data_IF_454111637841
#
_entry.id   IF_454111637841
#
_cell.length_a   1.000
_cell.length_b   1.000
_cell.length_c   1.000
_cell.angle_alpha   90.00
_cell.angle_beta   90.00
_cell.angle_gamma   90.00
#
_symmetry.space_group_name_H-M   'P 1'
#
loop_
_entity.id
_entity.type
_entity.pdbx_description
1 polymer ?
#
# COMPACT_ATOMS: atom_id res chain seq x y z
N UNK A 1 -20.27 -27.23 -8.60
CA UNK A 1 -19.97 -25.57 -9.18
C UNK A 1 -20.51 -25.28 -10.32
N UNK A 2 -21.19 -26.44 -11.67
CA UNK A 2 -21.60 -25.64 -12.72
C UNK A 2 -22.73 -25.42 -12.77
N UNK A 3 -23.39 -25.50 -11.21
CA UNK A 3 -24.65 -24.84 -11.68
C UNK A 3 -24.62 -23.53 -10.49
N UNK A 4 -22.88 -23.16 -10.51
CA UNK A 4 -22.77 -21.07 -10.34
C UNK A 4 -22.85 -20.54 -11.90
N UNK A 5 -23.11 -21.33 -12.64
CA UNK A 5 -23.12 -20.48 -14.39
C UNK A 5 -24.54 -19.85 -14.23
N UNK A 6 -25.66 -20.72 -13.72
CA UNK A 6 -26.75 -20.10 -13.58
C UNK A 6 -27.02 -18.92 -12.83
N UNK A 7 -25.94 -18.50 -11.80
CA UNK A 7 -26.28 -17.42 -10.53
C UNK A 7 -25.47 -15.92 -11.34
N UNK A 8 -26.14 -15.57 -11.40
CA UNK A 8 -25.54 -14.18 -11.70
C UNK A 8 -24.59 -13.27 -10.85
N UNK A 9 -23.14 -12.87 -10.57
CA UNK A 9 -22.83 -12.43 -9.62
C UNK A 9 -23.14 -10.76 -9.98
N UNK A 10 -22.87 -9.91 -11.25
CA UNK A 10 -23.64 -8.81 -11.89
C UNK A 10 -23.54 -8.75 -13.07
N UNK A 11 -24.69 -8.16 -13.52
CA UNK A 11 -24.77 -8.27 -15.06
C UNK A 11 -23.83 -8.12 -16.29
N UNK A 12 -23.45 -6.82 -15.94
CA UNK A 12 -22.14 -6.92 -16.83
C UNK A 12 -20.73 -7.76 -16.72
N UNK A 13 -20.59 -7.97 -14.90
CA UNK A 13 -19.25 -9.21 -14.97
C UNK A 13 -19.61 -10.33 -14.65
N UNK A 14 -20.76 -10.94 -15.29
CA UNK A 14 -21.17 -12.23 -15.62
C UNK A 14 -21.61 -13.08 -14.66
N UNK A 15 -20.98 -14.18 -14.33
CA UNK A 15 -21.96 -15.68 -13.41
C UNK A 15 -20.66 -15.31 -12.55
N UNK A 16 -21.16 -16.15 -11.34
CA UNK A 16 -20.60 -16.74 -10.17
C UNK A 16 -19.20 -17.68 -10.05
N UNK A 17 -19.98 -18.41 -11.48
CA UNK A 17 -18.51 -19.19 -11.74
C UNK A 17 -17.85 -18.89 -12.74
N UNK A 18 -17.99 -17.68 -13.72
CA UNK A 18 -16.51 -16.44 -13.82
C UNK A 18 -15.84 -16.19 -12.61
N UNK A 19 -16.56 -15.40 -11.87
CA UNK A 19 -16.05 -15.09 -10.79
C UNK A 19 -15.13 -15.80 -10.00
N UNK A 20 -15.61 -17.36 -9.53
CA UNK A 20 -14.74 -18.27 -8.69
C UNK A 20 -13.39 -18.27 -9.87
N UNK A 21 -13.35 -18.62 -10.85
CA UNK A 21 -12.73 -18.80 -11.92
C UNK A 21 -11.49 -17.73 -11.43
N UNK A 22 -12.11 -16.35 -11.56
CA UNK A 22 -10.84 -15.36 -11.60
C UNK A 22 -10.32 -14.73 -9.82
N UNK A 23 -11.06 -15.51 -9.09
CA UNK A 23 -10.45 -15.55 -7.70
C UNK A 23 -9.62 -16.71 -7.61
N UNK A 24 -9.47 -17.95 -8.53
CA UNK A 24 -8.37 -19.22 -8.12
C UNK A 24 -7.47 -17.99 -8.97
N UNK A 25 -7.55 -17.79 -10.13
CA UNK A 25 -6.36 -17.15 -10.61
C UNK A 25 -5.67 -15.71 -9.60
N UNK A 26 -6.62 -15.34 -9.31
CA UNK A 26 -5.51 -13.87 -8.27
C UNK A 26 -5.00 -14.85 -7.26
N UNK A 27 -5.61 -15.67 -6.53
CA UNK A 27 -5.21 -16.64 -5.59
C UNK A 27 -4.02 -17.47 -5.78
N UNK A 28 -3.87 -17.99 -7.24
CA UNK A 28 -2.32 -18.04 -7.70
C UNK A 28 -1.41 -17.30 -7.86
N UNK A 29 -1.92 -15.96 -8.38
CA UNK A 29 -0.51 -14.90 -8.49
C UNK A 29 -0.38 -14.45 -7.39
N UNK A 30 -0.82 -13.95 -6.14
CA UNK A 30 -1.23 -14.07 -4.45
C UNK A 30 0.16 -15.05 -4.09
N UNK A 31 -0.23 -16.52 -4.11
CA UNK A 31 0.85 -17.31 -4.25
C UNK A 31 2.21 -17.04 -4.85
N UNK A 32 2.49 -16.97 -5.79
CA UNK A 32 3.38 -16.52 -6.82
C UNK A 32 4.64 -15.51 -5.84
N UNK A 33 3.37 -14.48 -5.90
CA UNK A 33 4.11 -13.32 -5.08
C UNK A 33 4.66 -12.97 -3.79
N UNK A 34 4.07 -14.28 -2.76
CA UNK A 34 4.38 -14.24 -1.69
C UNK A 34 5.40 -15.60 -1.20
N UNK A 35 5.66 -16.16 -2.76
CA UNK A 35 6.30 -17.19 -2.35
C UNK A 35 5.97 -18.89 -1.54
N UNK A 36 4.38 -18.58 -1.74
CA UNK A 36 3.94 -19.75 -0.83
C UNK A 36 3.98 -20.79 -2.22
N UNK A 37 4.60 -22.19 -2.25
CA UNK A 37 4.10 -23.52 -2.76
C UNK A 37 3.23 -24.57 -1.85
N UNK A 38 3.57 -25.79 -2.43
CA UNK A 38 3.87 -27.01 -1.88
C UNK A 38 2.39 -26.99 -1.56
N UNK A 39 1.76 -27.95 -0.57
CA UNK A 39 0.46 -28.38 -0.19
C UNK A 39 -0.27 -26.81 0.74
N UNK A 40 0.30 -25.82 1.14
CA UNK A 40 -0.57 -24.68 1.20
C UNK A 40 -0.54 -24.06 0.21
N UNK A 41 -0.20 -23.71 -1.32
CA UNK A 41 -0.59 -23.61 -2.49
C UNK A 41 -2.00 -24.48 -2.83
N UNK A 42 -2.16 -25.91 -2.70
CA UNK A 42 -2.96 -26.54 -3.38
C UNK A 42 -4.36 -26.40 -2.08
N UNK A 43 -4.44 -26.34 -0.97
CA UNK A 43 -5.29 -25.81 -0.47
C UNK A 43 -5.98 -24.49 -0.67
N UNK A 44 -4.70 -23.79 -1.14
CA UNK A 44 -5.39 -21.78 -1.26
C UNK A 44 -6.31 -22.04 -2.37
N UNK A 45 -5.63 -22.99 -3.38
CA UNK A 45 -6.45 -22.88 -4.91
C UNK A 45 -8.02 -24.06 -4.52
N UNK A 46 -7.82 -24.87 -3.50
CA UNK A 46 -8.66 -25.87 -3.22
C UNK A 46 -10.09 -24.50 -2.87
N UNK A 47 -9.42 -24.34 -2.04
CA UNK A 47 -10.24 -23.28 -1.20
C UNK A 47 -10.83 -21.60 -2.17
N UNK A 48 -10.60 -21.77 -3.08
CA UNK A 48 -10.84 -20.61 -3.77
C UNK A 48 -11.59 -21.11 -4.63
N UNK A 49 -11.03 -22.40 -5.16
CA UNK A 49 -12.09 -22.89 -6.13
C UNK A 49 -13.73 -23.32 -5.47
N UNK A 50 -13.57 -23.48 -4.40
CA UNK A 50 -15.08 -24.05 -3.67
C UNK A 50 -15.89 -23.29 -2.93
N UNK A 51 -15.09 -21.52 -2.38
CA UNK A 51 -15.46 -20.82 -1.83
C UNK A 51 -17.11 -20.36 -2.59
N UNK A 52 -17.19 -20.53 -2.95
CA UNK A 52 -18.91 -20.19 -3.68
C UNK A 52 -20.11 -21.38 -3.80
N UNK A 53 -19.04 -22.68 -3.77
CA UNK A 53 -19.95 -23.75 -4.06
C UNK A 53 -20.95 -23.98 -3.30
N UNK A 54 -21.42 -23.37 -1.97
CA UNK A 54 -22.49 -23.48 -1.43
C UNK A 54 -23.95 -22.69 -1.92
N UNK A 55 -23.55 -21.20 -2.60
CA UNK A 55 -24.43 -20.73 -2.81
C UNK A 55 -25.78 -20.88 -3.95
N UNK A 56 -25.22 -22.58 -4.29
CA UNK A 56 -26.52 -23.07 -5.02
C UNK A 56 -27.00 -24.12 -4.18
N UNK A 57 -26.31 -24.06 -3.03
CA UNK A 57 -27.83 -25.38 -2.03
C UNK A 57 -28.77 -24.85 -1.73
N UNK A 58 -30.08 -25.94 -1.31
CA UNK A 58 -30.87 -25.48 -0.53
C UNK A 58 -30.99 -24.90 0.56
N UNK A 59 -30.09 -25.18 1.67
CA UNK A 59 -29.81 -24.60 2.69
C UNK A 59 -29.14 -22.90 2.61
N UNK A 60 -28.35 -22.62 1.74
CA UNK A 60 -27.69 -21.03 1.33
C UNK A 60 -28.48 -20.44 0.74
N UNK A 61 -29.63 -21.19 -0.53
CA UNK A 61 -30.56 -20.30 -1.36
C UNK A 61 -31.92 -20.22 -0.21
N UNK A 62 -32.27 -20.62 0.99
CA UNK A 62 -33.87 -20.51 1.81
C UNK A 62 -33.02 -19.67 3.07
N UNK A 63 -31.53 -19.97 2.89
CA UNK A 63 -30.78 -18.64 4.62
C UNK A 63 -29.43 -18.13 3.92
N UNK A 64 -29.39 -16.89 2.96
CA UNK A 64 -28.38 -16.67 2.54
C UNK A 64 -27.52 -16.00 3.88
N UNK A 65 -27.78 -16.04 4.84
CA UNK A 65 -26.75 -15.80 6.15
C UNK A 65 -26.11 -16.68 6.58
N UNK A 66 -25.82 -18.76 6.47
CA UNK A 66 -25.06 -18.88 6.77
C UNK A 66 -23.72 -19.27 5.24
N UNK A 67 -24.15 -18.78 3.98
CA UNK A 67 -23.21 -18.76 3.18
C UNK A 67 -21.99 -18.43 3.66
N UNK A 68 -21.17 -19.62 3.29
CA UNK A 68 -19.81 -20.15 3.78
C UNK A 68 -19.35 -20.89 5.04
N UNK A 69 -20.14 -20.61 6.07
CA UNK A 69 -20.38 -21.67 7.04
C UNK A 69 -21.21 -22.65 6.63
N UNK A 70 -22.48 -23.08 5.67
CA UNK A 70 -22.19 -24.01 5.10
C UNK A 70 -21.84 -24.50 4.27
N UNK A 71 -20.96 -23.97 3.44
CA UNK A 71 -19.82 -24.29 2.58
C UNK A 71 -18.68 -24.88 2.90
N UNK A 72 -18.41 -24.80 4.15
CA UNK A 72 -17.14 -25.28 5.17
C UNK A 72 -17.55 -26.77 5.56
N UNK A 73 -18.73 -26.67 6.02
CA UNK A 73 -19.00 -28.45 6.51
C UNK A 73 -19.53 -28.86 5.51
N UNK A 74 -19.83 -28.70 4.27
CA UNK A 74 -20.03 -29.65 3.14
C UNK A 74 -18.78 -30.08 2.80
N UNK A 75 -17.79 -29.05 2.87
CA UNK A 75 -16.27 -29.39 2.21
C UNK A 75 -15.64 -30.60 3.21
N UNK A 76 -15.95 -30.35 4.28
CA UNK A 76 -15.60 -30.87 4.97
C UNK A 76 -16.17 -32.46 5.61
N UNK A 77 -17.28 -32.56 4.92
CA UNK A 77 -18.01 -33.77 4.61
C UNK A 77 -17.72 -34.47 3.30
N UNK A 78 -17.22 -33.53 2.26
CA UNK A 78 -16.80 -34.46 0.98
C UNK A 78 -15.23 -34.76 1.05
N UNK A 79 -14.47 -34.19 2.38
CA UNK A 79 -12.89 -34.96 2.75
C UNK A 79 -12.21 -34.12 2.76
N UNK A 80 -12.71 -32.67 2.39
CA UNK A 80 -11.64 -31.65 2.40
C UNK A 80 -10.56 -31.33 3.43
N UNK A 81 -9.91 -31.00 3.33
CA UNK A 81 -8.56 -30.32 4.69
C UNK A 81 -9.41 -29.67 4.81
N UNK A 82 -8.74 -29.32 6.94
CA UNK A 82 -9.78 -28.48 7.25
C UNK A 82 -9.02 -27.22 7.15
N UNK A 83 -7.55 -27.23 6.73
CA UNK A 83 -7.62 -26.02 5.98
C UNK A 83 -8.14 -25.33 4.79
N UNK A 84 -8.44 -26.04 3.67
CA UNK A 84 -9.84 -25.98 2.79
C UNK A 84 -10.89 -25.51 3.30
N UNK A 85 -11.51 -26.32 4.14
CA UNK A 85 -12.64 -26.16 5.00
C UNK A 85 -12.86 -25.12 6.00
N UNK A 86 -11.66 -24.03 6.62
CA UNK A 86 -11.59 -23.16 7.27
C UNK A 86 -11.79 -21.89 6.27
N UNK A 87 -10.61 -21.48 5.63
CA UNK A 87 -10.88 -20.62 4.26
C UNK A 87 -12.14 -20.50 3.58
N UNK A 88 -13.01 -21.52 3.76
CA UNK A 88 -14.11 -21.38 3.00
C UNK A 88 -15.36 -20.59 3.75
N UNK A 89 -14.91 -20.92 5.40
CA UNK A 89 -16.18 -20.09 6.59
C UNK A 89 -15.24 -18.90 6.19
N UNK A 90 -13.89 -18.63 6.37
CA UNK A 90 -12.86 -17.22 7.10
C UNK A 90 -13.69 -16.44 5.32
N UNK A 91 -13.62 -16.58 4.13
CA UNK A 91 -13.52 -15.54 2.96
C UNK A 91 -13.90 -14.63 3.14
N UNK A 92 -15.28 -14.45 4.10
CA UNK A 92 -15.97 -13.38 3.95
C UNK A 92 -15.43 -12.39 4.85
N UNK A 93 -14.72 -12.99 5.65
CA UNK A 93 -13.92 -12.00 7.01
C UNK A 93 -13.33 -11.17 6.29
N UNK A 94 -12.89 -9.85 7.04
CA UNK A 94 -13.62 -9.22 8.06
C UNK A 94 -15.19 -9.01 7.29
N UNK A 95 -16.36 -9.49 7.96
CA UNK A 95 -17.91 -8.84 7.51
C UNK A 95 -18.12 -7.32 7.90
N UNK A 96 -17.79 -6.53 8.87
CA UNK A 96 -17.89 -5.86 9.35
C UNK A 96 -16.71 -5.03 10.45
N UNK A 97 -17.10 -3.86 10.76
CA UNK A 97 -16.03 -3.12 11.47
C UNK A 97 -15.43 -3.69 12.64
N UNK A 98 -14.49 -4.12 12.67
CA UNK A 98 -14.15 -4.82 14.52
C UNK A 98 -14.14 -6.49 14.38
N UNK A 99 -14.68 -6.92 12.66
CA UNK A 99 -14.61 -8.60 12.89
C UNK A 99 -13.44 -8.82 12.51
N UNK A 100 -12.71 -9.67 13.13
CA UNK A 100 -11.50 -10.18 13.03
C UNK A 100 -11.45 -11.10 11.85
N UNK A 101 -9.82 -10.89 10.73
CA UNK A 101 -9.60 -11.05 10.10
C UNK A 101 -9.46 -13.08 9.58
N UNK A 102 -9.11 -13.84 8.13
CA UNK A 102 -9.72 -14.75 8.65
C UNK A 102 -7.61 -15.41 9.81
N UNK A 103 -8.27 -16.69 10.44
CA UNK A 103 -7.21 -16.66 11.30
C UNK A 103 -5.76 -17.76 10.55
N UNK A 104 -5.91 -17.36 9.22
CA UNK A 104 -4.70 -18.94 8.41
C UNK A 104 -4.72 -17.68 7.43
N UNK A 105 -3.56 -18.24 6.71
CA UNK A 105 -2.47 -17.49 5.60
C UNK A 105 -3.74 -17.99 4.52
N UNK A 106 -3.69 -19.13 3.98
CA UNK A 106 -4.64 -19.94 3.48
C UNK A 106 -6.34 -19.69 3.52
N UNK A 107 -6.82 -18.72 4.27
CA UNK A 107 -8.29 -17.94 4.40
C UNK A 107 -7.91 -16.53 4.59
N UNK A 108 -6.64 -16.17 4.24
CA UNK A 108 -6.38 -14.53 4.10
C UNK A 108 -6.63 -14.13 2.30
N UNK A 109 -5.76 -15.03 1.81
CA UNK A 109 -5.17 -15.44 0.59
C UNK A 109 -6.19 -15.39 -0.34
N UNK A 110 -7.83 -16.14 0.28
CA UNK A 110 -9.06 -16.42 -0.45
C UNK A 110 -9.71 -15.24 -0.44
N UNK A 111 -9.76 -14.61 0.72
CA UNK A 111 -10.56 -13.62 1.34
C UNK A 111 -9.65 -12.34 0.65
N UNK A 112 -8.62 -12.22 0.17
CA UNK A 112 -7.97 -10.96 -0.67
C UNK A 112 -8.71 -11.06 -1.89
N UNK A 113 -8.50 -12.24 -2.28
CA UNK A 113 -9.21 -12.78 -3.97
C UNK A 113 -10.27 -12.58 -4.11
N UNK A 114 -11.15 -12.76 -3.65
CA UNK A 114 -12.36 -12.53 -3.45
C UNK A 114 -13.11 -11.38 -3.62
N UNK A 115 -12.07 -10.60 -2.31
CA UNK A 115 -12.19 -9.14 -2.17
C UNK A 115 -12.12 -7.91 -3.42
N UNK A 116 -11.03 -8.53 -3.81
CA UNK A 116 -10.11 -7.96 -4.72
C UNK A 116 -10.88 -7.72 -6.20
N UNK A 117 -11.23 -9.09 -6.27
CA UNK A 117 -11.94 -9.49 -8.00
C UNK A 117 -13.43 -8.64 -7.71
N UNK A 118 -14.02 -8.60 -6.45
CA UNK A 118 -15.02 -7.93 -6.60
C UNK A 118 -15.08 -5.76 -6.68
N UNK A 119 -13.91 -5.66 -6.13
CA UNK A 119 -13.74 -3.97 -5.76
C UNK A 119 -13.29 -4.14 -7.48
N UNK A 120 -12.46 -4.18 -8.02
CA UNK A 120 -11.88 -4.53 -9.84
C UNK A 120 -13.01 -4.55 -10.19
N UNK A 121 -13.59 -5.50 -10.26
CA UNK A 121 -14.77 -5.86 -11.60
C UNK A 121 -15.31 -4.47 -11.11
N UNK A 122 -16.15 -4.58 -9.75
CA UNK A 122 -17.54 -3.50 -9.98
C UNK A 122 -16.84 -1.83 -10.06
N UNK A 123 -15.87 -1.28 -9.97
CA UNK A 123 -14.87 -0.11 -10.90
C UNK A 123 -14.91 -0.44 -12.11
N UNK A 124 -14.41 -1.35 -12.96
CA UNK A 124 -14.55 -1.37 -14.27
C UNK A 124 -15.80 -1.28 -14.98
N UNK A 125 -17.00 -1.63 -14.07
CA UNK A 125 -17.92 -1.26 -14.94
C UNK A 125 -19.10 0.39 -13.88
N UNK A 126 -18.06 0.93 -13.57
CA UNK A 126 -18.53 1.97 -13.56
C UNK A 126 -19.85 1.94 -12.01
N UNK A 127 -19.47 0.99 -11.30
CA UNK A 127 -19.73 0.77 -9.84
C UNK A 127 -19.40 1.28 -8.46
N UNK A 128 -18.39 2.03 -8.59
CA UNK A 128 -17.76 2.42 -7.16
C UNK A 128 -18.86 3.10 -6.81
N UNK A 129 -17.98 3.02 -5.34
CA UNK A 129 -19.10 3.63 -4.10
C UNK A 129 -18.89 5.18 -4.47
N UNK A 130 -20.08 6.03 -3.85
CA UNK A 130 -20.24 7.71 -4.25
C UNK A 130 -21.10 7.61 -3.14
N UNK A 131 -20.52 8.96 -2.66
CA UNK A 131 -21.23 9.71 -1.13
C UNK A 131 -21.28 8.52 -0.06
N UNK A 132 -22.37 8.54 0.44
CA UNK A 132 -23.23 7.59 1.40
C UNK A 132 -23.71 6.10 0.68
N UNK A 133 -23.39 5.91 -0.94
CA UNK A 133 -23.92 4.61 -1.53
C UNK A 133 -23.07 3.81 -1.91
N UNK A 134 -23.25 2.55 -1.08
CA UNK A 134 -22.09 1.68 -1.02
C UNK A 134 -23.14 0.24 -1.09
N UNK A 135 -23.80 -0.34 -1.77
CA UNK A 135 -24.22 -1.12 -2.02
C UNK A 135 -23.49 -2.79 -1.88
N UNK A 136 -22.39 -2.72 -2.24
CA UNK A 136 -21.90 -4.06 -2.24
C UNK A 136 -20.73 -3.92 -1.34
N UNK A 137 -20.59 -2.80 -0.60
CA UNK A 137 -19.80 -2.77 1.04
C UNK A 137 -18.19 -2.83 0.45
N UNK A 138 -17.97 -2.22 -0.76
CA UNK A 138 -16.66 -1.40 -1.43
C UNK A 138 -15.23 -1.68 0.08
N UNK A 139 -16.13 -0.29 0.28
CA UNK A 139 -15.45 0.30 1.40
C UNK A 139 -14.63 -0.63 2.49
N UNK A 140 -15.55 -1.58 3.00
CA UNK A 140 -15.39 -2.23 3.73
C UNK A 140 -14.63 -3.55 3.77
N UNK A 141 -14.82 -3.93 2.24
CA UNK A 141 -13.71 -4.58 1.45
C UNK A 141 -12.53 -4.52 1.77
N UNK A 142 -12.01 -3.33 1.27
CA UNK A 142 -11.26 -2.73 1.14
C UNK A 142 -10.17 -2.11 2.42
N UNK A 143 -11.16 -2.02 3.41
CA UNK A 143 -10.27 -1.58 4.70
C UNK A 143 -10.04 -3.23 5.27
N UNK A 144 -11.09 -4.40 5.05
CA UNK A 144 -10.91 -5.93 5.45
C UNK A 144 -8.89 -6.30 4.77
N UNK A 145 -9.18 -5.81 3.64
CA UNK A 145 -7.69 -5.84 2.80
C UNK A 145 -6.42 -5.32 3.84
N UNK A 146 -6.21 -3.89 3.94
CA UNK A 146 -5.62 -2.75 4.48
C UNK A 146 -5.42 -3.36 5.52
N UNK A 147 -6.46 -4.05 6.20
CA UNK A 147 -6.22 -4.76 7.86
C UNK A 147 -5.60 -5.77 7.64
N UNK A 148 -5.14 -6.65 7.17
CA UNK A 148 -5.22 -7.71 6.67
C UNK A 148 -3.66 -7.76 6.51
N UNK A 149 -3.11 -6.97 5.48
CA UNK A 149 -1.93 -6.19 4.77
C UNK A 149 -1.38 -5.70 5.99
N UNK A 150 -2.00 -4.68 6.59
CA UNK A 150 -0.83 -4.12 8.01
C UNK A 150 -0.78 -4.43 9.38
N UNK A 151 -1.80 -5.92 9.44
CA UNK A 151 -1.46 -6.79 10.82
C UNK A 151 -0.13 -6.89 11.01
N UNK A 152 1.11 -7.22 10.54
CA UNK A 152 2.09 -6.83 11.33
C UNK A 152 2.88 -8.41 11.31
N UNK A 153 2.22 -9.33 10.70
CA UNK A 153 2.16 -10.88 10.67
C UNK A 153 3.09 -10.85 8.79
N UNK A 154 3.27 -12.51 8.85
CA UNK A 154 3.92 -12.96 7.82
C UNK A 154 3.18 -12.76 6.60
N UNK A 155 1.90 -12.10 6.20
CA UNK A 155 0.92 -11.60 5.30
C UNK A 155 1.52 -10.37 4.61
N UNK A 156 2.50 -10.32 3.88
CA UNK A 156 2.97 -9.55 3.09
C UNK A 156 2.87 -9.28 1.74
N UNK A 157 1.85 -8.81 0.65
CA UNK A 157 1.88 -8.65 -0.55
C UNK A 157 2.06 -7.13 -1.24
N UNK A 158 2.38 -6.66 -2.75
CA UNK A 158 2.17 -6.00 -2.93
C UNK A 158 0.89 -5.48 -3.74
N UNK A 159 -0.17 -5.05 -3.26
CA UNK A 159 -1.30 -4.66 -3.54
C UNK A 159 -1.55 -3.81 -5.21
N UNK A 160 -0.94 -3.15 -5.71
CA UNK A 160 -0.72 -3.12 -7.01
C UNK A 160 -0.58 -3.87 -7.94
N UNK A 161 0.24 -4.64 -7.93
CA UNK A 161 0.11 -5.85 -8.93
C UNK A 161 -0.87 -6.64 -9.04
N UNK A 162 -1.20 -6.86 -7.83
CA UNK A 162 -2.32 -7.92 -7.53
C UNK A 162 -3.56 -7.12 -8.56
N UNK A 163 -4.24 -5.96 -8.03
CA UNK A 163 -4.62 -5.24 -9.04
C UNK A 163 -4.79 -5.23 -10.47
N UNK A 164 -3.52 -4.96 -11.04
CA UNK A 164 -3.29 -5.30 -12.33
C UNK A 164 -3.03 -6.54 -12.74
N UNK A 165 -3.42 -7.70 -11.87
CA UNK A 165 -3.84 -9.09 -12.62
C UNK A 165 -5.22 -9.18 -12.32
N UNK A 166 -5.89 -8.45 -11.57
CA UNK A 166 -7.64 -8.57 -11.74
C UNK A 166 -7.91 -7.91 -12.94
N UNK A 167 -7.38 -6.69 -12.81
CA UNK A 167 -7.85 -5.97 -14.00
C UNK A 167 -7.44 -6.60 -15.27
N UNK A 168 -6.90 -7.13 -15.28
CA UNK A 168 -5.94 -8.01 -16.44
C UNK A 168 -7.36 -9.53 -17.11
N UNK A 169 -7.43 -10.28 -15.98
CA UNK A 169 -8.33 -10.84 -15.68
C UNK A 169 -9.75 -10.48 -16.74
N UNK A 170 -10.38 -9.26 -15.77
CA UNK A 170 -11.17 -8.79 -16.95
C UNK A 170 -11.38 -8.35 -18.16
N UNK A 171 -10.46 -7.79 -18.38
CA UNK A 171 -10.29 -7.81 -19.83
C UNK A 171 -10.09 -9.34 -20.87
N UNK A 172 -9.78 -9.67 -20.35
CA UNK A 172 -9.13 -11.45 -20.44
C UNK A 172 -10.52 -12.43 -20.80
N UNK A 173 -11.97 -11.43 -20.09
CA UNK A 173 -12.72 -12.02 -20.05
C UNK A 173 -13.84 -11.30 -20.92
N UNK A 174 -13.40 -10.43 -21.77
CA UNK A 174 -14.16 -9.53 -22.33
C UNK A 174 -15.05 -8.53 -22.04
N UNK A 175 -14.62 -7.82 -20.68
CA UNK A 175 -14.90 -6.56 -20.17
C UNK A 175 -14.44 -5.32 -20.69
N UNK A 176 -14.72 -4.34 -21.36
CA UNK A 176 -14.85 -3.55 -22.01
C UNK A 176 -14.30 -2.16 -20.81
N UNK A 177 -13.13 -1.99 -20.63
CA UNK A 177 -13.25 -0.20 -19.55
C UNK A 177 -11.80 0.02 -19.98
N UNK A 178 -11.60 1.63 -19.73
CA UNK A 178 -10.42 1.89 -19.47
C UNK A 178 -9.28 1.59 -18.34
N UNK A 179 -8.25 0.59 -18.78
CA UNK A 179 -7.67 0.00 -17.54
C UNK A 179 -6.65 1.34 -16.80
N UNK A 180 -6.33 2.07 -17.16
CA UNK A 180 -5.41 2.96 -16.80
C UNK A 180 -6.25 3.52 -15.59
N UNK A 181 -7.78 4.41 -15.92
CA UNK A 181 -8.46 4.84 -15.17
C UNK A 181 -9.04 3.90 -14.20
N UNK A 182 -9.14 2.78 -14.58
CA UNK A 182 -9.64 2.36 -13.21
C UNK A 182 -8.35 1.78 -12.18
N UNK A 183 -7.47 1.50 -12.78
CA UNK A 183 -6.68 1.35 -12.00
C UNK A 183 -5.89 2.48 -10.93
N UNK A 184 -6.16 3.25 -11.71
CA UNK A 184 -5.80 4.61 -10.59
C UNK A 184 -6.63 4.81 -9.81
N UNK A 185 -8.22 4.80 -10.22
CA UNK A 185 -9.56 4.46 -9.63
C UNK A 185 -9.21 3.78 -8.17
N UNK A 186 -8.83 3.00 -8.80
CA UNK A 186 -9.10 1.20 -7.44
C UNK A 186 -7.98 2.03 -6.53
N UNK A 187 -6.70 2.02 -7.02
CA UNK A 187 -5.36 2.66 -5.88
C UNK A 187 -6.17 4.17 -5.42
N UNK A 188 -6.48 4.56 -5.48
CA UNK A 188 -6.72 5.80 -4.85
C UNK A 188 -7.61 5.59 -3.74
N UNK A 189 -8.69 4.68 -4.27
CA UNK A 189 -9.95 3.96 -2.60
C UNK A 189 -8.89 3.33 -2.35
N UNK A 190 -8.18 2.24 -2.02
CA UNK A 190 -7.39 2.04 -1.27
C UNK A 190 -6.40 2.91 -0.64
N UNK A 191 -5.70 3.94 -0.80
CA UNK A 191 -4.59 4.93 -0.21
C UNK A 191 -6.12 5.31 0.52
N UNK A 192 -7.13 6.13 0.26
CA UNK A 192 -7.96 6.63 0.74
C UNK A 192 -8.82 5.84 2.38
N UNK A 193 -8.35 4.37 2.03
CA UNK A 193 -9.00 3.58 3.30
C UNK A 193 -7.97 3.57 4.54
N UNK A 194 -6.68 3.19 3.83
CA UNK A 194 -5.33 3.32 4.41
C UNK A 194 -5.20 5.00 5.51
N UNK A 195 -5.13 5.59 4.57
CA UNK A 195 -5.47 6.93 5.23
C UNK A 195 -6.11 6.84 6.61
N UNK A 196 -7.62 6.37 6.70
CA UNK A 196 -8.44 6.38 7.25
C UNK A 196 -8.40 5.56 8.74
N UNK A 197 -8.08 4.14 8.18
CA UNK A 197 -6.93 3.61 9.36
C UNK A 197 -6.22 3.98 10.34
N UNK A 198 -5.08 4.19 9.63
CA UNK A 198 -3.89 5.15 10.38
C UNK A 198 -4.45 6.21 11.15
N UNK A 199 -5.25 6.99 10.93
CA UNK A 199 -5.74 7.92 11.33
C UNK A 199 -6.60 7.50 13.00
N UNK A 200 -7.53 6.58 12.09
CA UNK A 200 -8.11 5.49 13.55
C UNK A 200 -6.94 5.35 14.88
N UNK A 201 -5.81 4.37 13.80
CA UNK A 201 -4.58 3.80 14.97
C UNK A 201 -4.03 5.15 15.69
N UNK A 202 -4.15 6.52 15.26
CA UNK A 202 -3.67 7.91 16.27
C UNK A 202 -2.42 8.39 15.57
N UNK A 203 -2.49 7.88 14.04
CA UNK A 203 -1.09 8.19 13.66
C UNK A 203 -1.46 9.79 12.95
N UNK A 204 -0.51 10.79 13.00
CA UNK A 204 -1.23 12.38 12.95
C UNK A 204 -1.38 12.77 11.69
N UNK A 205 -1.74 13.87 11.31
CA UNK A 205 -2.77 14.45 9.69
C UNK A 205 -1.22 14.32 9.12
N UNK A 206 -0.46 15.10 9.60
CA UNK A 206 0.80 15.85 8.81
C UNK A 206 1.86 14.70 8.58
N UNK A 207 2.06 13.51 9.59
CA UNK A 207 2.45 12.62 9.01
C UNK A 207 1.83 11.89 7.52
N UNK A 208 1.08 11.23 7.86
CA UNK A 208 0.07 11.20 6.94
C UNK A 208 0.49 11.53 4.90
N UNK A 209 -0.06 12.99 5.62
CA UNK A 209 -0.17 13.91 4.39
C UNK A 209 0.95 13.99 3.92
N UNK A 210 2.45 13.83 4.58
CA UNK A 210 4.16 13.78 4.18
C UNK A 210 4.27 12.67 3.55
N UNK A 211 3.74 11.57 3.78
CA UNK A 211 3.85 10.22 2.81
C UNK A 211 3.38 10.14 1.79
N UNK A 212 2.37 10.62 1.76
CA UNK A 212 1.55 11.04 -0.01
C UNK A 212 1.98 12.09 0.18
N UNK A 213 2.62 13.21 0.44
CA UNK A 213 3.12 13.48 -0.99
C UNK A 213 4.45 13.62 -1.45
N UNK A 214 5.37 12.38 -0.93
CA UNK A 214 6.09 11.87 -1.22
C UNK A 214 5.58 10.78 -2.38
N UNK A 215 4.52 10.51 -3.08
CA UNK A 215 4.07 9.60 -4.12
C UNK A 215 3.86 8.06 -3.43
N UNK A 216 4.06 7.96 -2.60
CA UNK A 216 3.62 6.48 -1.80
C UNK A 216 2.21 6.03 -2.07
N UNK A 217 1.94 4.87 -2.97
CA UNK A 217 0.62 4.56 -3.26
C UNK A 217 0.28 2.99 -2.86
N UNK A 218 1.71 2.40 -2.47
CA UNK A 218 1.10 1.14 -2.35
C UNK A 218 0.64 0.84 -0.19
N UNK A 219 -0.33 0.14 -0.11
CA UNK A 219 -0.96 0.87 1.37
C UNK A 219 0.45 -0.05 2.58
N UNK A 220 0.61 -0.61 2.34
CA UNK A 220 1.58 -1.68 3.30
C UNK A 220 2.82 -0.49 3.54
N UNK A 221 3.70 -0.76 1.86
CA UNK A 221 4.49 1.03 2.25
C UNK A 221 4.13 2.07 2.72
N UNK A 222 2.87 2.32 2.58
CA UNK A 222 2.15 3.46 2.97
C UNK A 222 2.60 3.81 4.55
N UNK A 223 1.68 2.56 5.27
CA UNK A 223 1.35 2.27 6.91
C UNK A 223 2.46 2.07 7.76
N UNK A 224 3.83 1.18 7.37
CA UNK A 224 4.94 0.86 7.27
C UNK A 224 5.18 2.50 7.68
N UNK A 225 5.61 3.46 6.64
CA UNK A 225 6.36 4.71 6.56
C UNK A 225 5.39 5.92 7.43
N UNK A 226 4.70 5.64 7.75
CA UNK A 226 3.93 6.72 8.63
C UNK A 226 4.23 6.21 10.34
N UNK A 227 4.15 5.09 10.24
CA UNK A 227 4.51 4.35 11.42
C UNK A 227 5.97 4.62 12.07
N UNK A 228 7.09 4.79 11.11
CA UNK A 228 8.45 4.85 11.40
C UNK A 228 8.46 6.60 11.35
N UNK A 229 7.88 7.35 10.41
CA UNK A 229 7.77 8.77 10.97
C UNK A 229 7.58 8.88 12.72
N UNK A 230 6.29 8.65 13.00
CA UNK A 230 5.84 8.71 14.35
C UNK A 230 6.81 8.49 14.81
N UNK A 231 7.25 7.28 15.34
CA UNK A 231 8.36 6.58 16.08
C UNK A 231 9.35 7.43 16.19
N UNK A 232 10.07 7.56 15.03
CA UNK A 232 11.39 8.52 15.05
C UNK A 232 10.61 10.05 15.81
N UNK A 233 9.68 10.51 15.31
CA UNK A 233 9.21 11.98 15.81
C UNK A 233 8.92 11.15 17.74
N UNK A 234 8.49 10.72 18.04
CA UNK A 234 8.13 10.26 19.54
C UNK A 234 9.83 10.37 20.44
N UNK A 235 10.46 9.17 19.60
CA UNK A 235 12.28 8.86 20.05
C UNK A 235 13.15 10.05 20.36
N UNK A 236 13.19 10.92 19.33
CA UNK A 236 14.34 11.97 19.27
C UNK A 236 13.10 13.16 18.75
N UNK A 237 12.46 14.17 19.59
CA UNK A 237 11.40 14.70 18.92
C UNK A 237 12.79 16.07 18.64
N UNK A 238 13.58 16.13 19.42
CA UNK A 238 14.66 17.46 19.17
C UNK A 238 15.21 17.52 17.66
N UNK A 239 15.55 16.49 17.52
CA UNK A 239 16.19 16.04 16.31
C UNK A 239 15.68 16.09 15.38
N UNK A 240 14.42 15.74 15.04
CA UNK A 240 12.86 15.05 14.17
C UNK A 240 12.69 16.90 13.69
N UNK A 241 12.38 17.31 15.12
CA UNK A 241 12.11 18.55 14.48
C UNK A 241 13.05 19.52 13.89
N UNK A 242 14.65 19.69 14.41
CA UNK A 242 15.26 20.40 13.85
C UNK A 242 15.27 20.09 12.18
N UNK A 243 15.30 18.70 12.12
CA UNK A 243 15.43 18.34 10.60
C UNK A 243 14.37 18.75 9.84
N UNK A 244 13.10 18.85 10.60
CA UNK A 244 12.12 19.45 9.84
C UNK A 244 12.30 20.93 9.02
N UNK A 245 13.00 21.64 10.49
CA UNK A 245 13.38 22.91 9.85
C UNK A 245 14.15 23.14 9.09
N UNK A 246 15.35 22.48 9.14
CA UNK A 246 16.15 22.56 8.19
C UNK A 246 15.71 22.53 6.83
N UNK A 247 14.93 21.01 6.33
CA UNK A 247 14.57 20.81 5.43
C UNK A 247 13.54 21.75 4.76
N UNK A 248 13.08 22.46 6.14
CA UNK A 248 11.86 23.37 5.40
C UNK A 248 12.57 24.81 4.75
N UNK A 249 13.33 25.05 5.21
CA UNK A 249 14.50 26.09 4.91
C UNK A 249 14.96 25.50 3.86
N UNK A 250 15.78 24.48 3.46
CA UNK A 250 16.29 24.53 2.45
C UNK A 250 15.13 24.25 1.00
N UNK A 251 14.01 24.42 1.67
CA UNK A 251 12.93 23.54 0.29
C UNK A 251 12.22 24.91 -0.57
N UNK A 252 12.46 26.21 0.69
CA UNK A 252 11.70 27.42 0.33
C UNK A 252 13.01 28.31 -0.25
N UNK A 253 14.31 27.91 0.39
CA UNK A 253 15.09 28.40 -0.74
C UNK A 253 15.90 28.22 -1.75
N UNK A 254 15.30 26.60 -1.93
CA UNK A 254 15.95 25.95 -3.68
C UNK A 254 15.03 26.30 -4.36
N UNK A 255 15.64 26.20 -5.80
CA UNK A 255 15.37 26.53 -7.37
C UNK A 255 15.31 24.76 -7.92
N UNK A 256 14.28 24.20 -8.16
CA UNK A 256 13.74 22.78 -8.63
C UNK A 256 14.67 22.74 -9.87
N UNK A 257 14.51 23.69 -10.66
CA UNK A 257 14.64 24.11 -12.02
C UNK A 257 16.65 24.08 -12.30
N UNK A 258 16.73 24.11 -11.88
CA UNK A 258 18.64 23.79 -11.88
C UNK A 258 19.27 22.86 -11.43
N UNK A 259 17.78 21.95 -11.18
CA UNK A 259 18.72 20.18 -11.16
C UNK A 259 19.43 20.16 -9.88
N UNK A 260 20.28 19.01 -9.52
CA UNK A 260 21.00 18.63 -8.68
C UNK A 260 22.60 18.86 -8.81
N UNK A 261 22.72 19.12 -9.75
CA UNK A 261 24.60 18.80 -10.90
C UNK A 261 25.07 20.04 -10.20
N UNK A 262 26.04 20.25 -9.03
CA UNK A 262 26.49 21.00 -8.16
C UNK A 262 27.90 21.11 -9.35
N UNK A 263 29.22 22.23 -9.25
CA UNK A 263 30.16 22.34 -9.30
C UNK A 263 31.24 21.77 -8.08
N UNK A 264 32.16 20.96 -8.05
CA UNK A 264 32.62 20.75 -6.40
C UNK A 264 34.06 21.89 -6.65
N UNK A 265 34.72 22.18 -7.41
CA UNK A 265 35.35 23.49 -7.61
C UNK A 265 35.42 24.57 -7.47
N UNK A 266 33.87 24.75 -7.10
CA UNK A 266 33.36 26.08 -6.30
C UNK A 266 32.92 25.78 -4.71
N UNK A 267 32.99 24.80 -4.09
CA UNK A 267 32.67 24.31 -2.56
C UNK A 267 33.58 24.78 -1.70
N UNK A 268 33.66 25.65 -0.79
CA UNK A 268 34.28 25.65 0.46
C UNK A 268 34.22 24.13 1.54
N UNK A 269 34.86 24.35 2.44
CA UNK A 269 35.08 23.59 3.28
C UNK A 269 33.80 23.11 3.74
N UNK A 270 33.30 23.86 4.19
CA UNK A 270 31.80 23.65 4.88
C UNK A 270 30.83 22.88 3.84
N UNK A 271 30.55 24.07 2.80
CA UNK A 271 30.17 23.16 1.71
C UNK A 271 30.35 21.72 1.36
N UNK A 272 31.74 21.52 0.78
CA UNK A 272 32.16 19.85 0.60
C UNK A 272 31.37 19.02 1.81
N UNK A 273 31.80 19.67 3.45
CA UNK A 273 31.20 18.23 4.35
C UNK A 273 29.89 18.45 4.06
N UNK A 274 28.83 19.23 3.64
CA UNK A 274 27.27 18.74 3.56
C UNK A 274 27.59 17.88 2.77
N UNK A 275 27.58 18.37 1.10
CA UNK A 275 27.87 17.46 0.03
C UNK A 275 28.28 16.06 0.35
N UNK A 276 29.40 15.80 0.91
CA UNK A 276 29.69 14.49 1.52
C UNK A 276 28.56 13.65 2.13
N UNK A 277 28.44 14.37 3.44
CA UNK A 277 27.54 13.63 4.13
C UNK A 277 25.88 13.45 3.20
N UNK A 278 25.35 14.52 2.16
CA UNK A 278 24.19 14.24 1.00
C UNK A 278 24.50 12.41 0.49
N UNK A 279 25.80 12.36 0.06
CA UNK A 279 26.05 11.52 -0.84
C UNK A 279 26.40 10.38 -0.20
N UNK A 280 26.70 10.75 0.98
CA UNK A 280 26.61 9.01 1.99
C UNK A 280 25.38 8.75 2.47
N UNK A 281 24.43 9.41 2.55
CA UNK A 281 22.51 9.29 2.95
C UNK A 281 22.36 9.02 1.64
N UNK A 282 22.37 9.59 0.52
CA UNK A 282 21.58 9.37 -0.49
C UNK A 282 21.86 7.56 -0.46
N UNK A 283 22.88 6.76 -0.76
CA UNK A 283 23.49 5.43 -1.05
C UNK A 283 22.32 4.62 0.54
N UNK A 284 22.65 5.32 1.38
CA UNK A 284 22.09 4.51 2.95
C UNK A 284 20.43 4.56 2.62
N UNK A 285 19.78 5.49 2.45
CA UNK A 285 18.30 5.78 2.81
C UNK A 285 17.80 4.79 1.12
N UNK A 286 18.16 4.80 -0.17
CA UNK A 286 18.03 4.40 -0.93
C UNK A 286 18.06 2.61 -0.51
N UNK A 287 19.16 1.94 -0.17
CA UNK A 287 19.54 0.78 0.12
C UNK A 287 17.96 0.39 1.90
N UNK A 288 17.95 0.87 2.45
CA UNK A 288 16.92 0.71 3.28
C UNK A 288 15.87 1.23 2.96
N UNK A 289 15.12 2.24 1.74
CA UNK A 289 14.31 1.96 1.63
C UNK A 289 13.60 0.78 0.15
N UNK A 290 14.99 0.17 -0.39
CA UNK A 290 14.67 -1.12 -1.26
C UNK A 290 14.32 -2.44 -0.12
N UNK A 291 15.03 -2.35 0.89
CA UNK A 291 14.93 -3.18 2.31
C UNK A 291 13.47 -3.08 2.80
N UNK A 292 13.06 -2.16 3.24
CA UNK A 292 11.84 -1.59 3.36
C UNK A 292 11.97 -1.27 4.90
N UNK A 293 13.11 -0.91 5.61
CA UNK A 293 13.60 -0.78 6.88
C UNK A 293 13.55 0.90 6.60
N UNK A 294 12.49 1.36 6.83
CA UNK A 294 12.25 2.88 7.23
C UNK A 294 12.59 3.17 8.47
N UNK A 295 12.77 2.81 9.75
CA UNK A 295 13.37 3.09 10.49
C UNK A 295 14.71 3.54 10.08
N UNK A 296 15.67 2.43 9.61
CA UNK A 296 16.89 3.01 9.05
C UNK A 296 17.24 4.03 8.32
N UNK A 297 16.31 4.15 7.66
CA UNK A 297 16.20 5.26 6.21
C UNK A 297 15.84 7.05 7.15
N UNK A 298 15.26 6.28 7.98
CA UNK A 298 15.17 7.98 8.89
C UNK A 298 16.44 8.35 10.12
N UNK A 299 17.16 7.28 10.32
CA UNK A 299 18.07 7.07 10.84
C UNK A 299 19.67 8.04 10.12
N UNK A 300 19.19 7.41 9.11
CA UNK A 300 20.12 7.92 7.95
C UNK A 300 19.96 9.69 7.56
N UNK A 301 18.94 9.61 7.52
CA UNK A 301 18.40 11.07 7.16
C UNK A 301 18.70 12.14 8.55
N UNK A 302 18.45 11.58 9.82
CA UNK A 302 18.89 12.17 10.87
C UNK A 302 20.86 12.77 11.05
N UNK A 303 21.23 11.57 10.23
CA UNK A 303 23.02 12.31 10.17
C UNK A 303 22.96 13.44 8.96
N UNK A 304 22.22 14.15 8.81
CA UNK A 304 22.48 15.14 7.77
C UNK A 304 22.44 16.75 8.83
N UNK A 305 21.82 16.60 10.05
CA UNK A 305 21.46 17.43 11.04
C UNK A 305 22.26 18.52 11.42
N UNK A 306 23.84 18.13 11.42
CA UNK A 306 24.94 18.64 12.09
C UNK A 306 25.12 19.03 11.17
N UNK A 307 26.14 18.41 9.62
CA UNK A 307 26.25 19.28 8.37
C UNK A 307 25.26 20.19 7.48
N UNK A 308 24.03 20.09 7.65
CA UNK A 308 23.00 21.25 7.79
C UNK A 308 23.32 22.50 8.17
N UNK A 309 22.92 22.15 9.33
CA UNK A 309 22.98 23.19 10.44
C UNK A 309 24.38 24.45 10.18
N UNK A 310 25.39 23.34 10.14
CA UNK A 310 26.44 24.58 10.29
C UNK A 310 26.66 24.79 8.39
N UNK A 311 26.32 24.31 7.67
CA UNK A 311 26.00 24.77 6.42
C UNK A 311 24.85 26.36 6.58
N UNK A 312 23.70 26.30 6.98
CA UNK A 312 23.12 27.45 7.14
C UNK A 312 23.39 28.39 8.22
N UNK A 313 24.43 28.22 9.20
CA UNK A 313 25.15 29.08 10.13
C UNK A 313 25.97 29.65 9.39
N UNK A 314 27.16 28.96 8.62
CA UNK A 314 28.57 29.72 8.33
C UNK A 314 28.10 30.42 6.45
N UNK A 315 27.06 29.45 5.82
CA UNK A 315 26.85 29.89 4.37
C UNK A 315 25.91 31.26 3.69
N UNK A 316 26.26 31.99 3.21
CA UNK A 316 24.98 32.76 2.32
C UNK A 316 24.75 32.58 1.39
N UNK A 317 23.40 31.76 1.71
CA UNK A 317 23.36 30.94 0.20
C UNK A 317 23.01 31.62 -0.66
N UNK A 318 21.96 33.07 -0.83
CA UNK A 318 21.69 33.80 -1.48
C UNK A 318 22.61 34.53 -1.55
N UNK A 319 24.04 34.41 -2.05
CA UNK A 319 25.22 35.04 -2.42
C UNK A 319 24.85 35.98 -3.44
N UNK A 320 25.92 37.01 -3.26
CA UNK A 320 25.71 38.18 -4.62
C UNK A 320 26.41 37.64 -5.76
N UNK A 321 27.33 36.96 -5.68
CA UNK A 321 27.85 35.74 -7.10
C UNK A 321 26.85 34.53 -7.71
N UNK A 322 26.40 35.53 -8.68
CA UNK A 322 25.17 34.06 -9.39
C UNK A 322 25.46 32.86 -9.01
N UNK A 323 27.24 32.47 -9.55
CA UNK A 323 27.55 31.89 -9.90
C UNK A 323 27.80 30.48 -8.58
N UNK A 324 28.07 31.17 -7.56
CA UNK A 324 27.99 30.51 -6.06
C UNK A 324 27.04 30.52 -6.11
N UNK A 325 25.71 31.20 -5.93
CA UNK A 325 24.07 31.21 -5.65
C UNK A 325 23.43 29.91 -6.16
N UNK A 326 23.79 30.06 -7.86
CA UNK A 326 23.39 28.88 -8.08
C UNK A 326 24.08 27.29 -7.68
N UNK A 327 25.01 26.98 -8.02
CA UNK A 327 25.74 26.30 -7.54
C UNK A 327 25.42 25.67 -5.33
N UNK A 328 24.97 26.56 -4.87
CA UNK A 328 24.53 26.38 -3.27
C UNK A 328 23.11 25.72 -4.06
N UNK A 329 22.17 26.22 -4.49
CA UNK A 329 20.85 26.12 -4.81
C UNK A 329 20.81 24.56 -5.19
N UNK A 330 21.67 24.24 -6.33
CA UNK A 330 21.83 22.96 -6.29
C UNK A 330 22.20 22.20 -5.65
N UNK A 331 23.17 22.31 -4.59
CA UNK A 331 23.43 21.39 -3.48
C UNK A 331 21.85 21.12 -2.42
N UNK A 332 21.82 22.68 -2.04
CA UNK A 332 20.40 22.69 -1.46
C UNK A 332 18.92 21.42 -2.44
N UNK A 333 18.88 21.40 -3.58
CA UNK A 333 18.29 20.73 -4.26
C UNK A 333 18.33 19.20 -4.13
N UNK A 334 19.47 18.94 -4.18
CA UNK A 334 19.98 17.41 -3.91
C UNK A 334 19.61 17.09 -2.44
N UNK A 335 20.14 17.92 -1.63
CA UNK A 335 19.50 17.82 0.15
C UNK A 335 18.11 17.32 0.40
N UNK A 336 16.94 18.08 -0.20
CA UNK A 336 15.82 17.92 -0.06
C UNK A 336 15.15 17.05 -0.85
N UNK A 337 15.86 16.45 -2.39
CA UNK A 337 15.38 15.31 -2.55
C UNK A 337 16.15 13.79 -1.83
N UNK A 338 16.77 13.83 -0.79
CA UNK A 338 17.06 12.53 -0.09
C UNK A 338 15.83 12.71 0.54
N UNK A 339 15.52 13.60 1.80
CA UNK A 339 14.54 13.07 2.47
C UNK A 339 12.82 13.70 1.26
N UNK A 340 12.46 14.07 0.51
CA UNK A 340 11.64 13.98 -0.29
C UNK A 340 11.63 12.57 -0.61
N UNK A 341 12.44 11.28 -1.15
CA UNK A 341 12.25 9.72 -1.20
C UNK A 341 11.63 9.25 0.26
N UNK A 342 11.74 9.83 1.22
CA UNK A 342 11.02 8.92 2.41
C UNK A 342 9.42 9.59 2.81
N UNK A 343 9.45 11.27 2.54
CA UNK A 343 8.29 11.78 3.36
C UNK A 343 8.44 13.86 3.00
N UNK A 344 7.80 14.16 2.55
CA UNK A 344 7.65 15.67 2.63
C UNK A 344 7.89 16.24 4.08
N UNK A 345 9.00 16.75 4.48
CA UNK A 345 9.46 17.16 6.01
C UNK A 345 8.76 18.53 6.07
N UNK A 346 8.50 19.11 4.69
CA UNK A 346 8.20 20.30 5.23
C UNK A 346 6.52 20.87 5.35
N UNK A 347 5.78 19.14 5.64
CA UNK A 347 4.69 19.39 6.34
C UNK A 347 4.36 18.89 7.86
N UNK A 348 6.26 18.83 8.41
CA UNK A 348 5.66 17.81 9.27
C UNK A 348 6.52 18.85 10.36
N UNK A 349 6.88 19.98 9.69
CA UNK A 349 7.09 21.17 10.76
C UNK A 349 6.38 22.47 10.97
N UNK A 350 5.53 21.98 11.99
CA UNK A 350 4.25 23.04 12.31
C UNK A 350 3.94 22.92 13.87
#
# INVERSE_FOLDING_TARGET
MDDLDAVVFQEKLGTTLAKSKRIVKLAGHLCESMGIDGQEKEDILRAAHLCKADLVTGAVVEFTSVQGVMGSYYAKAAGETDAVSQAIADHYRPRFSGDNPPATRVGKVVAVADKLDTICGLFAVDQAPTGSSDPFALRRSALGIVTMLCAGDDFEFDLVPAIDAVLAAYAADGIEFDAQAVREQVIEFFVTRTKVMERDNGVSADAIDAVLAAGVREPLEFAKRVIALEHARREDPDTFNDLAVAYGRANNLRDPELGVDYDDSLLCEVEHALTCAIVQAEGRVARALEANDYPEALAELASLRKPVDLFFERIMVMDEDAVLRENRLKVLNRFVNVFSSVADFGLLAK
#
